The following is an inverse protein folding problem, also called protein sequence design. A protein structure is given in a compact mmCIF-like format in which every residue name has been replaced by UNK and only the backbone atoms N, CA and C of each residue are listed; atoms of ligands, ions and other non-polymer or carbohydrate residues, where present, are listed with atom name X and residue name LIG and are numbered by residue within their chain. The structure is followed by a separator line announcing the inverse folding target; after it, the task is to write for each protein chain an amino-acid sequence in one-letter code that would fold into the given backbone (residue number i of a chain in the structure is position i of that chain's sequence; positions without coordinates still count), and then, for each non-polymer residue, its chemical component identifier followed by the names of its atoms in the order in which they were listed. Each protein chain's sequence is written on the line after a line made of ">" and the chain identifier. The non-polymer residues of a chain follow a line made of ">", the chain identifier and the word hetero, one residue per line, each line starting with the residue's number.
data_IF_891574338417
#
_entry.id   IF_891574338417
#
_cell.length_a   1.000
_cell.length_b   1.000
_cell.length_c   1.000
_cell.angle_alpha   90.00
_cell.angle_beta   90.00
_cell.angle_gamma   90.00
#
_symmetry.space_group_name_H-M   'P 1'
#
loop_
_entity.id
_entity.type
_entity.pdbx_description
1 polymer ?
#
# COMPACT_ATOMS: atom_id res chain seq x y z
N UNK A 1 58.45 2.36 9.85
CA UNK A 1 58.02 2.69 8.73
C UNK A 1 56.55 2.98 8.55
N UNK A 2 56.47 4.54 8.48
CA UNK A 2 55.51 5.48 8.37
C UNK A 2 54.20 5.19 7.08
N UNK A 3 53.03 4.96 7.13
CA UNK A 3 52.29 5.19 6.25
C UNK A 3 51.63 6.26 6.36
N UNK A 4 51.78 7.62 5.19
CA UNK A 4 51.10 8.55 5.26
C UNK A 4 49.90 8.16 4.39
N UNK A 5 48.64 8.75 4.99
CA UNK A 5 47.33 8.80 4.38
C UNK A 5 47.10 10.06 3.74
N UNK A 6 47.40 10.60 2.23
CA UNK A 6 47.26 11.92 2.19
C UNK A 6 46.06 11.82 1.14
N UNK A 7 44.91 13.17 1.93
CA UNK A 7 44.63 14.00 1.22
C UNK A 7 43.43 13.38 0.08
N UNK A 8 42.32 13.67 -0.07
CA UNK A 8 41.29 14.29 -0.92
C UNK A 8 40.14 14.45 -0.50
N UNK A 9 40.11 15.84 -0.23
CA UNK A 9 38.45 16.44 0.63
C UNK A 9 37.26 16.04 -0.15
N UNK A 10 36.11 15.63 0.22
CA UNK A 10 34.76 15.50 0.19
C UNK A 10 33.95 16.63 -0.46
N UNK A 11 33.99 17.23 -1.66
CA UNK A 11 33.53 18.22 -2.08
C UNK A 11 31.99 17.98 -1.81
N UNK A 12 31.87 19.54 -0.97
CA UNK A 12 30.53 19.76 -0.24
C UNK A 12 29.21 19.94 -1.66
N UNK A 13 28.57 18.82 -1.71
CA UNK A 13 27.27 18.59 -2.88
C UNK A 13 26.31 19.63 -1.84
N UNK A 14 26.30 21.02 -2.75
CA UNK A 14 25.07 21.79 -2.13
C UNK A 14 24.00 21.15 -2.60
N UNK A 15 22.80 21.31 -1.66
CA UNK A 15 21.30 20.93 -1.63
C UNK A 15 20.76 21.56 -2.58
N UNK A 16 20.73 20.44 -3.24
CA UNK A 16 19.43 21.27 -4.80
C UNK A 16 17.69 21.35 -3.56
N UNK A 17 17.69 22.68 -3.68
CA UNK A 17 16.64 22.84 -3.28
C UNK A 17 15.45 22.45 -4.27
N UNK A 18 14.61 21.52 -4.48
CA UNK A 18 13.82 21.33 -5.56
C UNK A 18 12.93 21.95 -4.83
N UNK A 19 12.62 22.89 -5.64
CA UNK A 19 11.00 23.63 -4.75
C UNK A 19 9.93 22.82 -5.42
N UNK A 20 9.37 22.37 -4.44
CA UNK A 20 8.24 20.85 -4.64
C UNK A 20 7.52 21.09 -4.42
N UNK A 21 7.03 22.57 -5.29
CA UNK A 21 5.25 23.11 -5.63
C UNK A 21 5.04 21.91 -6.51
N UNK A 22 3.93 21.04 -5.32
CA UNK A 22 2.89 20.44 -6.42
C UNK A 22 3.26 18.46 -6.09
N UNK A 23 3.74 18.24 -5.76
CA UNK A 23 4.27 16.53 -5.28
C UNK A 23 3.37 16.35 -4.00
N UNK A 24 1.82 16.02 -4.43
CA UNK A 24 1.02 15.58 -2.58
C UNK A 24 1.74 14.06 -2.71
N UNK A 25 2.23 13.52 -1.51
CA UNK A 25 3.00 12.26 -1.44
C UNK A 25 1.60 11.45 -1.43
N UNK A 26 1.81 10.86 -1.82
CA UNK A 26 1.15 9.05 -1.57
C UNK A 26 1.01 8.72 -0.34
N UNK A 27 -0.72 8.77 0.84
CA UNK A 27 -0.67 8.41 1.43
C UNK A 27 -1.24 6.90 1.50
N UNK A 28 -0.35 6.58 2.51
CA UNK A 28 -0.27 4.82 2.98
C UNK A 28 -0.40 4.15 4.48
N UNK A 29 -1.92 4.14 4.48
CA UNK A 29 -1.61 3.04 5.63
C UNK A 29 -0.98 1.84 6.41
N UNK A 30 -0.94 1.70 7.58
CA UNK A 30 -0.07 0.49 7.78
C UNK A 30 -0.91 -0.52 7.18
N UNK A 31 -0.49 -1.86 6.65
CA UNK A 31 -1.23 -3.21 6.44
C UNK A 31 -1.21 -3.65 7.87
N UNK A 32 -2.73 -3.99 8.38
CA UNK A 32 -3.03 -4.83 9.59
C UNK A 32 -3.35 -5.82 9.17
N UNK A 33 -2.79 -7.42 9.77
CA UNK A 33 -3.45 -8.62 8.85
C UNK A 33 -4.69 -8.98 9.94
N UNK A 34 -5.55 -8.39 9.90
CA UNK A 34 -6.53 -9.36 10.99
C UNK A 34 -7.97 -9.63 10.00
N UNK A 35 -8.35 -10.97 10.30
CA UNK A 35 -9.35 -11.70 10.12
C UNK A 35 -10.65 -11.25 10.12
N UNK A 36 -11.35 -10.12 9.28
CA UNK A 36 -12.82 -9.53 9.72
C UNK A 36 -13.82 -10.94 9.07
N UNK A 37 -15.09 -10.47 10.09
CA UNK A 37 -16.30 -11.31 9.46
C UNK A 37 -17.22 -10.05 8.50
N UNK A 38 -17.91 -10.47 7.50
CA UNK A 38 -18.58 -10.15 6.39
C UNK A 38 -19.67 -10.52 6.55
N UNK A 39 -20.99 -10.09 5.95
CA UNK A 39 -22.26 -10.90 5.61
C UNK A 39 -21.94 -10.59 3.69
N UNK A 40 -22.32 -11.38 3.12
CA UNK A 40 -22.50 -11.08 1.79
C UNK A 40 -23.96 -12.18 1.52
N UNK A 41 -24.67 -11.82 0.78
CA UNK A 41 -26.20 -12.27 1.28
C UNK A 41 -26.82 -12.92 1.67
N UNK A 42 -27.01 -12.52 3.28
CA UNK A 42 -27.00 -13.25 4.66
C UNK A 42 -25.78 -14.24 5.02
N UNK A 43 -25.00 -14.61 4.36
CA UNK A 43 -23.98 -15.73 4.89
C UNK A 43 -22.69 -14.95 5.55
N UNK A 44 -22.58 -15.43 6.47
CA UNK A 44 -21.13 -14.70 7.40
C UNK A 44 -19.92 -15.68 6.58
N UNK A 45 -19.01 -14.29 6.05
CA UNK A 45 -17.74 -14.91 5.54
C UNK A 45 -16.78 -14.24 5.98
N UNK A 46 -15.50 -14.66 6.40
CA UNK A 46 -14.49 -14.33 7.17
C UNK A 46 -13.40 -14.15 5.66
N UNK A 47 -13.02 -12.94 6.51
CA UNK A 47 -11.66 -12.84 5.02
C UNK A 47 -10.83 -11.47 5.46
N UNK A 48 -9.20 -11.27 4.99
CA UNK A 48 -8.78 -10.58 5.56
C UNK A 48 -8.45 -9.25 5.30
N UNK A 49 -8.36 -8.16 6.35
CA UNK A 49 -8.32 -6.79 5.84
C UNK A 49 -7.80 -6.26 5.08
N UNK A 50 -8.68 -5.47 4.43
CA UNK A 50 -7.90 -4.72 2.86
C UNK A 50 -8.28 -5.77 1.78
N UNK A 51 -8.93 -7.18 1.57
CA UNK A 51 -9.43 -7.57 0.91
C UNK A 51 -10.38 -7.13 -0.06
N UNK A 52 -10.09 -7.20 -1.81
CA UNK A 52 -11.28 -7.03 -2.75
C UNK A 52 -12.23 -7.59 -2.02
N UNK A 53 -13.59 -6.80 -2.79
CA UNK A 53 -15.07 -7.12 -2.39
C UNK A 53 -15.52 -8.52 -3.29
N UNK A 54 -14.72 -8.72 -4.72
CA UNK A 54 -15.02 -9.46 -5.48
C UNK A 54 -14.62 -10.90 -4.54
N UNK A 55 -13.07 -10.84 -4.10
CA UNK A 55 -12.49 -12.25 -3.59
C UNK A 55 -13.61 -12.89 -2.31
N UNK A 56 -14.52 -11.77 -1.07
CA UNK A 56 -15.19 -11.89 -0.79
C UNK A 56 -16.30 -12.71 -1.18
N UNK A 57 -16.99 -12.03 -2.32
CA UNK A 57 -18.26 -12.74 -2.80
C UNK A 57 -17.98 -14.02 -3.56
N UNK A 58 -16.51 -14.34 -3.87
CA UNK A 58 -16.04 -15.63 -4.70
C UNK A 58 -15.77 -16.72 -3.52
N UNK A 59 -15.32 -16.13 -2.23
CA UNK A 59 -15.49 -17.44 -1.05
C UNK A 59 -16.78 -17.66 -0.63
N UNK A 60 -18.01 -16.58 -0.42
CA UNK A 60 -19.33 -16.86 -0.35
C UNK A 60 -20.16 -17.87 -1.35
N UNK A 61 -19.56 -17.91 -2.32
CA UNK A 61 -19.62 -18.24 -3.45
C UNK A 61 -21.15 -17.33 -3.98
N UNK A 62 -21.11 -15.81 -4.16
CA UNK A 62 -21.88 -15.47 -4.84
C UNK A 62 -20.80 -14.81 -6.12
N UNK A 63 -21.92 -15.22 -6.88
CA UNK A 63 -21.83 -14.58 -7.81
C UNK A 63 -22.15 -12.71 -8.11
N UNK A 64 -21.47 -12.00 -8.78
CA UNK A 64 -21.39 -10.61 -8.99
C UNK A 64 -21.49 -10.24 -10.53
N UNK A 65 -22.74 -10.79 -10.72
CA UNK A 65 -23.51 -10.54 -11.47
C UNK A 65 -24.13 -8.89 -11.63
N UNK A 66 -24.19 -8.00 -12.25
CA UNK A 66 -25.02 -6.65 -12.11
C UNK A 66 -26.61 -6.73 -12.65
N UNK A 67 -27.24 -7.37 -12.17
CA UNK A 67 -28.31 -7.50 -13.07
C UNK A 67 -29.56 -6.86 -12.30
N UNK A 68 -29.52 -5.51 -13.14
CA UNK A 68 -30.61 -4.61 -12.69
C UNK A 68 -31.83 -5.00 -13.54
N UNK A 69 -32.94 -5.24 -12.53
CA UNK A 69 -34.33 -5.80 -13.22
C UNK A 69 -34.78 -4.30 -13.82
N UNK A 70 -34.66 -4.10 -14.98
CA UNK A 70 -35.31 -3.34 -15.83
C UNK A 70 -36.07 -4.25 -17.32
#
# INVERSE_FOLDING_TARGET
>A
MLRVLQSSGISRRAPAIINNIGARAFSSTPSNNEEVEIFVDGKSVKVEQGAALIQACEKAGADVSWNSPL
#
